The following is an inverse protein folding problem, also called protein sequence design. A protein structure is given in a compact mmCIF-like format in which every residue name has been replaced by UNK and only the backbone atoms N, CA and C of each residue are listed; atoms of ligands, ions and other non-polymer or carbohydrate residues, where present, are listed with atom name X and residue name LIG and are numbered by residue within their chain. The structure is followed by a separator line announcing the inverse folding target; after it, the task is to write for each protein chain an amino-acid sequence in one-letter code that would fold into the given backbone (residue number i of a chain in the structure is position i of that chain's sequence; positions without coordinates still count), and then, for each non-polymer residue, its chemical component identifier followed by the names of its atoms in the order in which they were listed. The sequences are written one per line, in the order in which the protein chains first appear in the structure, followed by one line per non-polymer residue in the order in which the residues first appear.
data_IF_729926414687
#
_entry.id   IF_729926414687
#
_cell.length_a   1.000
_cell.length_b   1.000
_cell.length_c   1.000
_cell.angle_alpha   90.00
_cell.angle_beta   90.00
_cell.angle_gamma   90.00
#
_symmetry.space_group_name_H-M   'P 1'
#
loop_
_entity.id
_entity.type
_entity.pdbx_description
1 polymer ?
#
# COMPACT_ATOMS: atom_id res chain seq x y z
N UNK A 1 7.26 -15.59 4.17
CA UNK A 1 7.22 -14.42 3.70
C UNK A 1 5.85 -13.79 4.71
N UNK A 2 5.89 -12.60 4.92
CA UNK A 2 4.70 -12.10 5.66
C UNK A 2 3.06 -12.18 4.41
N UNK A 3 3.48 -12.10 3.55
CA UNK A 3 2.28 -12.11 2.41
C UNK A 3 1.72 -13.42 2.34
N UNK A 4 2.82 -14.25 2.58
CA UNK A 4 2.04 -15.71 2.62
C UNK A 4 1.34 -15.86 3.93
N UNK A 5 1.71 -15.32 4.90
CA UNK A 5 1.27 -15.47 6.56
C UNK A 5 -0.26 -15.05 6.21
N UNK A 6 -0.06 -13.71 5.83
CA UNK A 6 -1.58 -13.12 5.54
C UNK A 6 -2.90 -13.24 4.87
N UNK A 7 -2.25 -14.05 3.86
CA UNK A 7 -3.03 -15.28 2.93
C UNK A 7 -3.52 -16.09 3.92
N UNK A 8 -2.88 -16.84 4.68
CA UNK A 8 -3.17 -18.02 5.72
C UNK A 8 -3.74 -17.80 6.89
N UNK A 9 -3.52 -16.73 7.02
CA UNK A 9 -4.48 -16.26 8.25
C UNK A 9 -5.93 -15.83 7.69
N UNK A 10 -6.16 -15.01 6.22
CA UNK A 10 -7.10 -14.64 6.13
C UNK A 10 -8.27 -15.82 5.58
N UNK A 11 -7.23 -16.85 4.91
CA UNK A 11 -7.79 -18.41 4.81
C UNK A 11 -8.78 -19.44 5.77
N UNK A 12 -7.77 -18.89 7.36
CA UNK A 12 -7.89 -19.53 8.50
C UNK A 12 -9.36 -18.82 9.29
N UNK A 13 -9.48 -17.37 8.87
CA UNK A 13 -10.71 -16.52 9.12
C UNK A 13 -11.76 -17.08 8.26
N UNK A 14 -11.53 -17.27 7.60
CA UNK A 14 -12.84 -17.64 6.25
C UNK A 14 -13.04 -19.36 6.74
N UNK A 15 -12.41 -19.91 6.75
CA UNK A 15 -12.49 -21.29 6.96
C UNK A 15 -13.30 -21.90 8.37
N UNK A 16 -13.43 -20.78 9.48
CA UNK A 16 -13.40 -20.71 10.63
C UNK A 16 -14.88 -20.47 10.83
N UNK A 17 -15.57 -19.08 9.99
CA UNK A 17 -16.97 -19.06 9.66
C UNK A 17 -17.57 -20.27 8.18
N UNK A 18 -16.86 -21.00 7.60
CA UNK A 18 -17.31 -21.29 6.96
C UNK A 18 -17.67 -23.25 7.35
N UNK A 19 -17.19 -23.18 8.58
CA UNK A 19 -16.87 -24.59 9.64
C UNK A 19 -17.85 -24.37 10.67
N UNK A 20 -18.59 -23.13 10.70
CA UNK A 20 -19.47 -22.72 11.80
C UNK A 20 -18.65 -22.84 13.64
N UNK A 21 -17.59 -22.79 13.52
CA UNK A 21 -15.94 -23.10 14.28
C UNK A 21 -16.15 -21.41 15.14
N UNK A 22 -16.01 -20.03 14.45
CA UNK A 22 -16.40 -18.97 14.65
C UNK A 22 -16.83 -18.74 16.06
N UNK A 23 -16.36 -17.90 17.35
CA UNK A 23 -16.94 -17.80 18.37
C UNK A 23 -16.19 -16.09 18.07
N UNK A 24 -17.16 -15.34 19.29
CA UNK A 24 -16.39 -14.32 19.75
C UNK A 24 -15.05 -13.77 19.72
N UNK A 25 -14.40 -14.68 21.00
CA UNK A 25 -13.14 -14.56 21.55
C UNK A 25 -11.98 -15.11 20.27
N UNK A 26 -12.47 -16.19 19.24
CA UNK A 26 -11.70 -16.73 18.15
C UNK A 26 -11.43 -15.66 17.02
N UNK A 27 -12.99 -14.89 17.00
CA UNK A 27 -13.03 -13.93 15.76
C UNK A 27 -11.98 -12.91 16.25
N UNK A 28 -11.54 -11.92 17.63
CA UNK A 28 -11.34 -11.07 18.26
C UNK A 28 -9.62 -11.26 17.95
N UNK A 29 -9.00 -12.71 18.21
CA UNK A 29 -7.69 -13.34 18.02
C UNK A 29 -7.67 -13.66 16.72
N UNK A 30 -8.53 -13.78 15.91
CA UNK A 30 -7.91 -13.74 13.97
C UNK A 30 -7.88 -12.49 13.82
N UNK A 31 -8.50 -11.59 13.98
CA UNK A 31 -8.26 -10.23 13.45
C UNK A 31 -7.31 -9.90 14.02
N UNK A 32 -6.92 -9.62 15.34
CA UNK A 32 -5.61 -9.35 15.68
C UNK A 32 -4.50 -9.58 15.02
N UNK A 33 -4.14 -11.30 14.85
CA UNK A 33 -2.93 -11.54 13.86
C UNK A 33 -2.92 -11.35 12.58
N UNK A 34 -3.99 -11.20 11.91
CA UNK A 34 -4.18 -10.01 10.57
C UNK A 34 -3.91 -8.89 10.24
N UNK A 35 -4.22 -8.14 11.61
CA UNK A 35 -3.74 -6.93 11.39
C UNK A 35 -2.62 -6.84 12.10
N UNK A 36 -1.85 -7.74 12.98
CA UNK A 36 -0.77 -7.66 13.32
C UNK A 36 0.58 -7.78 11.90
N UNK A 37 -0.45 -8.88 11.18
CA UNK A 37 0.95 -9.39 9.91
C UNK A 37 0.25 -7.87 8.60
N UNK A 38 -0.76 -7.84 8.52
CA UNK A 38 -0.72 -6.48 8.39
C UNK A 38 -0.05 -4.88 8.06
N UNK A 39 0.45 -4.89 9.09
CA UNK A 39 1.01 -3.63 10.17
C UNK A 39 2.31 -3.83 9.49
N UNK A 40 2.91 -5.02 9.71
CA UNK A 40 4.30 -5.66 9.99
C UNK A 40 4.37 -5.50 7.83
N UNK A 41 3.68 -5.91 7.40
CA UNK A 41 3.61 -5.75 5.45
C UNK A 41 3.78 -4.36 5.87
N UNK A 42 2.86 -3.18 6.14
CA UNK A 42 3.06 -1.83 5.53
C UNK A 42 4.75 -0.86 6.35
N UNK A 43 4.76 -1.57 7.73
CA UNK A 43 6.06 -1.31 7.82
C UNK A 43 7.13 -1.74 7.14
N UNK A 44 7.15 -3.04 6.67
CA UNK A 44 8.48 -3.38 5.63
C UNK A 44 8.66 -2.66 4.67
N UNK A 45 7.68 -2.04 3.82
CA UNK A 45 7.01 -1.35 2.36
C UNK A 45 7.55 0.21 3.26
N UNK A 46 6.96 0.58 3.98
CA UNK A 46 7.27 2.08 4.66
C UNK A 46 9.09 2.03 5.08
N UNK A 47 9.80 1.42 6.04
CA UNK A 47 10.75 1.37 6.26
C UNK A 47 11.91 1.55 5.55
N UNK A 48 11.62 0.47 3.97
CA UNK A 48 11.77 0.00 2.83
C UNK A 48 12.40 1.86 2.37
N UNK A 49 11.33 2.20 2.01
CA UNK A 49 11.02 3.88 1.96
C UNK A 49 12.10 4.81 2.69
N UNK A 50 11.72 5.13 4.01
CA UNK A 50 12.33 5.74 4.91
C UNK A 50 13.66 5.79 4.72
N UNK A 51 14.42 4.47 4.49
CA UNK A 51 15.77 3.68 4.48
C UNK A 51 16.56 4.49 3.20
N UNK A 52 15.60 4.34 2.07
CA UNK A 52 16.24 3.88 0.41
C UNK A 52 16.89 5.42 0.17
N UNK A 53 16.57 6.55 0.78
CA UNK A 53 17.30 7.91 0.79
C UNK A 53 19.17 7.85 1.11
N UNK A 54 18.78 7.07 1.94
CA UNK A 54 20.60 6.65 2.82
C UNK A 54 21.55 6.18 2.15
N UNK A 55 20.75 5.62 0.99
CA UNK A 55 22.16 5.04 -0.07
C UNK A 55 22.04 5.20 -1.60
N UNK A 56 21.37 6.62 -1.57
CA UNK A 56 21.12 7.18 -3.00
C UNK A 56 21.96 8.39 -3.18
N UNK A 57 22.06 9.34 -4.04
CA UNK A 57 22.96 10.24 -4.39
C UNK A 57 21.65 11.21 -4.56
N UNK A 58 21.89 12.38 -4.13
CA UNK A 58 21.17 13.60 -4.91
C UNK A 58 20.87 13.39 -5.94
N UNK A 59 21.11 13.26 -6.83
CA UNK A 59 20.92 13.15 -8.41
C UNK A 59 19.75 11.73 -8.45
N UNK A 60 20.19 10.65 -7.65
CA UNK A 60 19.10 9.61 -7.63
C UNK A 60 18.03 9.78 -6.46
N UNK A 61 18.22 10.45 -5.69
CA UNK A 61 16.95 10.83 -4.67
C UNK A 61 15.76 11.89 -5.82
N UNK A 62 16.77 12.56 -6.83
CA UNK A 62 15.33 13.62 -7.58
C UNK A 62 14.93 12.54 -8.66
N UNK A 63 15.83 11.10 -9.38
CA UNK A 63 15.33 10.30 -10.08
C UNK A 63 13.90 9.57 -9.54
N UNK A 64 14.72 9.53 -8.34
CA UNK A 64 13.61 8.08 -7.54
C UNK A 64 12.29 8.91 -7.00
N UNK A 65 12.29 10.37 -6.63
CA UNK A 65 10.74 11.17 -6.33
C UNK A 65 10.53 11.49 -7.98
N UNK A 66 10.85 11.52 -9.15
CA UNK A 66 10.53 11.69 -10.06
C UNK A 66 9.84 10.38 -10.46
N UNK A 67 10.11 9.08 -10.27
CA UNK A 67 9.33 7.91 -10.40
C UNK A 67 8.43 7.46 -9.56
N UNK A 68 8.49 8.03 -8.57
CA UNK A 68 7.82 7.67 -7.43
C UNK A 68 6.06 8.67 -7.80
N UNK A 69 6.23 9.65 -8.77
CA UNK A 69 5.57 10.61 -8.94
C UNK A 69 5.39 11.77 -8.16
N UNK A 70 6.46 11.90 -7.35
CA UNK A 70 6.38 13.24 -6.34
C UNK A 70 7.45 14.21 -7.30
N UNK A 71 7.82 14.29 -8.58
CA UNK A 71 7.92 15.00 -9.56
C UNK A 71 7.71 15.88 -9.82
N UNK A 72 8.08 17.53 -9.84
CA UNK A 72 7.79 18.45 -9.42
C UNK A 72 6.49 18.97 -10.88
N UNK A 73 6.06 18.35 -11.40
CA UNK A 73 4.76 18.11 -12.53
C UNK A 73 3.52 18.26 -12.10
N UNK A 74 3.12 19.51 -12.08
CA UNK A 74 1.94 20.16 -12.34
C UNK A 74 0.80 19.48 -12.27
N UNK A 75 0.07 18.26 -11.77
CA UNK A 75 -0.55 17.17 -12.23
C UNK A 75 -1.78 18.21 -13.38
N UNK A 76 -1.67 19.65 -13.23
CA UNK A 76 -3.03 19.98 -14.23
C UNK A 76 -1.98 20.43 -15.53
N UNK A 77 -0.83 20.56 -15.18
CA UNK A 77 -0.25 20.93 -17.09
C UNK A 77 0.18 19.40 -17.61
N UNK A 78 0.29 18.18 -16.54
CA UNK A 78 1.16 17.08 -16.90
C UNK A 78 0.12 16.24 -17.14
N UNK A 79 -0.70 15.78 -17.69
CA UNK A 79 -1.86 14.87 -17.82
C UNK A 79 -1.06 13.57 -19.03
N UNK A 80 -0.88 12.47 -18.16
CA UNK A 80 0.16 11.01 -18.54
C UNK A 80 -1.09 10.66 -19.98
N UNK A 81 0.00 10.19 -20.40
CA UNK A 81 -0.55 9.62 -21.97
C UNK A 81 -1.37 8.36 -21.69
N UNK A 82 -2.47 8.17 -22.64
CA UNK A 82 -3.99 7.39 -22.21
C UNK A 82 -4.97 7.38 -21.39
N UNK A 83 -4.69 8.98 -20.82
CA UNK A 83 -5.54 9.14 -19.65
C UNK A 83 -6.41 10.54 -20.33
N UNK A 84 -7.95 10.51 -19.58
CA UNK A 84 -8.40 11.36 -20.81
C UNK A 84 -8.76 12.67 -19.58
N UNK A 85 -8.02 14.06 -20.43
CA UNK A 85 -7.68 15.25 -19.74
C UNK A 85 -8.83 15.94 -18.99
N UNK A 86 -10.11 15.78 -19.14
CA UNK A 86 -10.92 16.38 -18.40
C UNK A 86 -11.03 15.34 -16.81
N UNK A 87 -11.37 14.08 -17.35
CA UNK A 87 -11.57 13.49 -15.93
C UNK A 87 -10.17 13.69 -15.05
N UNK A 88 -9.00 13.84 -15.74
CA UNK A 88 -7.87 13.24 -14.97
C UNK A 88 -7.61 15.06 -14.00
N UNK A 89 -7.90 16.19 -14.28
CA UNK A 89 -7.73 16.99 -13.98
C UNK A 89 -8.80 17.68 -13.04
N UNK A 90 -10.03 17.21 -13.22
CA UNK A 90 -11.15 17.17 -12.07
C UNK A 90 -10.39 16.48 -10.68
N UNK A 91 -10.05 15.05 -10.81
CA UNK A 91 -9.38 14.08 -10.08
C UNK A 91 -8.50 14.43 -9.33
N UNK A 92 -7.34 15.69 -9.70
CA UNK A 92 -6.26 16.68 -9.05
C UNK A 92 -6.66 17.83 -8.61
N UNK A 93 -8.08 18.23 -8.34
CA UNK A 93 -8.67 19.42 -8.01
C UNK A 93 -7.91 20.53 -8.91
N UNK A 94 -7.61 20.74 -10.37
CA UNK A 94 -7.43 21.69 -11.40
C UNK A 94 -8.59 22.47 -11.60
N UNK A 95 -8.98 23.70 -11.45
CA UNK A 95 -10.25 24.28 -11.81
C UNK A 95 -10.33 24.51 -13.57
#
# INVERSE_FOLDING_TARGET
PLGNELIALEKNLNDSFADRTITDELLYQQLDAIANVRKELRYAHLVTHLMTPTILSPQQIEKYNQLRGYGSDDPCENIPAGHNAEMWKKHNGCE
#
